data_IF_962944196554
#
_entry.id   IF_962944196554
#
_cell.length_a   1.000
_cell.length_b   1.000
_cell.length_c   1.000
_cell.angle_alpha   90.00
_cell.angle_beta   90.00
_cell.angle_gamma   90.00
#
_symmetry.space_group_name_H-M   'P 1'
#
loop_
_entity.id
_entity.type
_entity.pdbx_description
1 polymer ?
#
# COMPACT_ATOMS: atom_id res chain seq x y z
N UNK A 1 8.46 29.53 -4.84
CA UNK A 1 8.10 28.23 -4.94
C UNK A 1 9.57 27.37 -4.20
N UNK A 2 9.52 26.73 -3.24
CA UNK A 2 10.28 25.89 -2.41
C UNK A 2 10.42 24.36 -3.49
N UNK A 3 11.23 23.90 -4.43
CA UNK A 3 11.53 22.61 -4.91
C UNK A 3 12.55 21.93 -3.76
N UNK A 4 11.28 20.64 -3.08
CA UNK A 4 12.32 19.92 -2.33
C UNK A 4 11.54 18.43 -2.69
N UNK A 5 13.01 17.44 -2.18
CA UNK A 5 12.50 16.07 -2.56
C UNK A 5 12.89 15.68 -3.91
N UNK A 6 12.64 14.34 -4.14
CA UNK A 6 13.35 13.79 -5.19
C UNK A 6 12.84 13.44 -6.81
N UNK A 7 12.70 14.29 -7.74
CA UNK A 7 11.92 14.58 -8.60
C UNK A 7 11.98 13.54 -9.96
N UNK A 8 13.08 12.95 -9.77
CA UNK A 8 13.89 11.58 -10.72
C UNK A 8 13.46 10.38 -10.30
N UNK A 9 12.60 9.70 -11.31
CA UNK A 9 12.00 8.45 -10.93
C UNK A 9 13.07 7.48 -11.16
N UNK A 10 14.16 7.38 -11.37
CA UNK A 10 15.47 6.64 -11.42
C UNK A 10 15.94 6.00 -10.15
N UNK A 11 15.93 7.73 -9.37
CA UNK A 11 15.73 7.13 -7.97
C UNK A 11 15.00 6.55 -7.17
N UNK A 12 13.94 5.65 -7.81
CA UNK A 12 12.64 5.31 -7.28
C UNK A 12 13.70 3.75 -6.33
N UNK A 13 14.17 3.26 -7.00
CA UNK A 13 15.16 1.64 -6.66
C UNK A 13 15.43 2.14 -5.09
N UNK A 14 16.91 2.59 -5.72
CA UNK A 14 17.89 3.02 -4.70
C UNK A 14 17.21 3.36 -3.82
N UNK A 15 16.33 4.41 -3.34
CA UNK A 15 15.86 5.04 -2.34
C UNK A 15 14.46 3.59 -1.38
N UNK A 16 14.02 3.20 -2.52
CA UNK A 16 13.47 1.94 -1.99
C UNK A 16 13.66 0.67 -1.31
N UNK A 17 15.27 0.38 -1.96
CA UNK A 17 15.89 -0.83 -1.35
C UNK A 17 16.33 -0.36 -0.14
N UNK A 18 17.03 0.52 -0.45
CA UNK A 18 17.70 0.94 1.03
C UNK A 18 17.03 1.03 2.13
N UNK A 19 15.51 1.87 1.98
CA UNK A 19 14.69 1.77 2.91
C UNK A 19 14.07 0.21 3.58
N UNK A 20 13.93 -0.56 2.45
CA UNK A 20 13.84 -2.04 2.60
C UNK A 20 14.51 -2.22 4.00
N UNK A 21 16.06 -2.16 3.18
CA UNK A 21 17.47 -2.98 4.01
C UNK A 21 17.38 -2.66 5.21
N UNK A 22 17.14 -0.96 5.30
CA UNK A 22 16.76 -0.30 7.06
C UNK A 22 16.09 -0.68 7.94
N UNK A 23 14.65 -1.15 7.23
CA UNK A 23 14.07 -2.30 8.25
C UNK A 23 13.85 -3.61 8.44
N UNK A 24 14.21 -4.21 7.72
CA UNK A 24 14.85 -5.55 7.98
C UNK A 24 15.88 -5.70 9.07
N UNK A 25 16.92 -4.74 9.14
CA UNK A 25 18.14 -4.67 9.57
C UNK A 25 17.78 -3.87 11.34
N UNK A 26 16.45 -3.19 11.20
CA UNK A 26 15.93 -2.90 12.14
C UNK A 26 14.73 -3.87 13.19
N UNK A 27 14.53 -4.86 12.24
CA UNK A 27 13.38 -5.93 12.66
C UNK A 27 11.88 -5.50 13.25
N UNK A 28 12.14 -4.83 11.80
CA UNK A 28 10.33 -3.82 11.82
C UNK A 28 9.55 -4.85 11.62
N UNK A 29 8.20 -5.08 12.01
CA UNK A 29 7.20 -6.34 12.26
C UNK A 29 7.08 -6.26 10.69
N UNK A 30 6.41 -7.09 10.10
CA UNK A 30 5.87 -7.33 8.26
C UNK A 30 5.64 -6.57 8.06
N UNK A 31 4.46 -6.45 8.96
CA UNK A 31 3.21 -5.40 8.18
C UNK A 31 3.43 -3.96 9.01
N UNK A 32 5.02 -2.95 8.84
CA UNK A 32 4.82 -1.69 9.43
C UNK A 32 6.22 -1.60 8.24
N UNK A 33 6.66 -3.32 7.50
CA UNK A 33 8.03 -2.34 6.38
C UNK A 33 7.57 -1.33 5.56
N UNK A 34 8.04 -0.82 5.45
CA UNK A 34 7.49 0.64 4.37
C UNK A 34 7.31 -0.13 3.20
N UNK A 35 5.91 0.00 2.65
CA UNK A 35 5.16 -0.89 1.42
C UNK A 35 5.16 -2.07 1.51
N UNK A 36 4.97 -2.75 2.51
CA UNK A 36 4.44 -4.14 2.97
C UNK A 36 3.26 -4.66 2.25
N UNK A 37 3.16 -6.13 2.03
CA UNK A 37 2.37 -6.40 1.40
C UNK A 37 0.92 -6.57 1.91
N UNK A 38 0.54 -5.51 3.05
CA UNK A 38 -0.68 -5.04 3.59
C UNK A 38 -0.88 -3.72 2.57
N UNK A 39 -0.21 -2.56 2.69
CA UNK A 39 -0.19 -2.03 1.62
C UNK A 39 -0.17 -1.96 0.18
N UNK A 40 0.56 -3.04 0.16
CA UNK A 40 -0.13 -3.55 -1.54
C UNK A 40 -0.99 -3.97 -2.01
N UNK A 41 -1.85 -4.53 -1.09
CA UNK A 41 -3.20 -5.28 -1.15
C UNK A 41 -4.38 -4.54 -1.13
N UNK A 42 -3.69 -3.15 0.15
CA UNK A 42 -4.85 -2.22 0.01
C UNK A 42 -4.80 -1.17 -1.09
N UNK A 43 -3.39 -1.30 -1.88
CA UNK A 43 -3.62 -0.70 -3.14
C UNK A 43 -4.50 -1.10 -4.32
N UNK A 44 -4.04 -2.43 -4.66
CA UNK A 44 -4.99 -2.99 -5.48
C UNK A 44 -6.56 -3.31 -5.04
N UNK A 45 -6.76 -3.24 -3.47
CA UNK A 45 -8.27 -3.47 -3.54
C UNK A 45 -8.83 -1.88 -4.27
N UNK A 46 -8.02 -0.51 -4.35
CA UNK A 46 -8.63 0.66 -4.69
C UNK A 46 -8.47 0.13 -6.63
N UNK A 47 -7.63 -0.16 -7.06
CA UNK A 47 -7.84 -0.64 -8.74
C UNK A 47 -8.93 -1.47 -8.94
N UNK A 48 -9.38 -2.75 -8.09
CA UNK A 48 -10.31 -3.27 -8.21
C UNK A 48 -11.36 -2.55 -8.20
N UNK A 49 -11.84 -1.57 -7.21
CA UNK A 49 -12.66 -0.67 -7.18
C UNK A 49 -12.89 0.51 -8.04
N UNK A 50 -11.56 0.92 -8.80
CA UNK A 50 -11.77 1.81 -9.90
C UNK A 50 -12.48 1.25 -11.01
N UNK A 51 -11.88 -0.05 -10.96
CA UNK A 51 -12.27 -0.98 -12.65
C UNK A 51 -13.66 -1.15 -12.44
N UNK A 52 -14.10 -1.53 -11.50
CA UNK A 52 -15.84 -1.52 -11.59
C UNK A 52 -16.57 -0.26 -10.78
N UNK A 53 -16.26 0.66 -10.60
CA UNK A 53 -16.81 2.05 -11.03
C UNK A 53 -16.58 2.33 -12.75
N UNK A 54 -15.90 2.22 -13.08
CA UNK A 54 -15.82 2.49 -14.97
C UNK A 54 -16.74 1.81 -15.36
N UNK A 55 -16.78 0.19 -15.28
CA UNK A 55 -17.38 -0.50 -15.73
C UNK A 55 -18.73 -0.29 -15.25
N UNK A 56 -19.77 0.28 -14.74
CA UNK A 56 -20.69 0.34 -13.89
C UNK A 56 -21.06 2.08 -13.88
N UNK A 57 -20.60 2.94 -15.33
CA UNK A 57 -20.84 4.26 -15.57
C UNK A 57 -19.94 5.42 -14.84
N UNK A 58 -18.89 4.82 -13.71
CA UNK A 58 -18.38 5.85 -12.83
C UNK A 58 -18.82 6.07 -11.60
N UNK A 59 -19.71 4.84 -11.17
CA UNK A 59 -21.08 5.02 -10.12
C UNK A 59 -19.52 4.80 -9.26
N UNK A 60 -19.68 5.50 -7.65
CA UNK A 60 -18.70 5.47 -6.52
C UNK A 60 -19.27 4.04 -5.66
N UNK A 61 -17.60 3.58 -5.89
CA UNK A 61 -17.49 2.13 -5.52
C UNK A 61 -16.88 2.06 -4.39
N UNK A 62 -17.30 1.32 -2.96
CA UNK A 62 -16.79 1.42 -1.38
C UNK A 62 -15.76 0.34 -1.23
N UNK A 63 -14.19 0.32 -1.33
CA UNK A 63 -13.30 -0.42 -1.27
C UNK A 63 -13.84 -1.48 -0.27
N UNK A 64 -13.13 -2.61 -0.43
CA UNK A 64 -13.58 -3.75 0.90
C UNK A 64 -12.83 -3.51 1.47
N UNK A 65 -12.65 -3.88 3.22
CA UNK A 65 -11.88 -3.61 4.41
C UNK A 65 -10.93 -5.18 3.73
N UNK A 66 -10.16 -4.64 4.15
CA UNK A 66 -8.53 -5.57 4.40
C UNK A 66 -8.99 -6.34 5.87
N UNK A 67 -8.86 -8.50 5.82
CA UNK A 67 -8.51 -9.15 6.72
C UNK A 67 -7.93 -8.72 7.80
N UNK A 68 -8.57 -9.08 9.21
CA UNK A 68 -7.82 -8.30 10.36
C UNK A 68 -6.46 -9.52 10.47
N UNK A 69 -5.41 -8.83 10.58
CA UNK A 69 -3.99 -9.66 10.89
C UNK A 69 -3.98 -10.06 11.88
N UNK A 70 -4.04 -9.75 12.65
CA UNK A 70 -3.74 -10.03 14.14
C UNK A 70 -4.86 -10.68 14.95
N UNK A 71 -5.94 -10.88 14.21
CA UNK A 71 -7.06 -12.10 15.49
C UNK A 71 -7.85 -10.66 16.23
N UNK A 72 -9.25 -10.16 16.03
CA UNK A 72 -10.01 -10.09 16.85
C UNK A 72 -11.03 -11.05 16.31
N UNK A 73 -11.90 -12.06 17.33
CA UNK A 73 -12.84 -13.06 16.50
C UNK A 73 -13.61 -12.36 15.62
N UNK A 74 -14.04 -13.50 14.49
CA UNK A 74 -14.94 -13.71 13.80
C UNK A 74 -16.67 -13.57 14.48
N UNK A 75 -17.14 -12.69 13.73
CA UNK A 75 -18.85 -12.31 14.52
C UNK A 75 -18.93 -13.33 12.98
N UNK A 76 -19.36 -14.41 12.77
CA UNK A 76 -19.78 -14.80 11.64
C UNK A 76 -21.92 -14.10 11.61
#
# INVERSE_FOLDING_TARGET
VTNTGVTDFGATFPVRIHAFLEDITNKVPREFIRASGRDALATLEYTFAVIDSYENGGELVRVHPLPNLHGHGIVL
#
